data_IF_509648528059
#
_entry.id   IF_509648528059
#
_cell.length_a   1.000
_cell.length_b   1.000
_cell.length_c   1.000
_cell.angle_alpha   90.00
_cell.angle_beta   90.00
_cell.angle_gamma   90.00
#
_symmetry.space_group_name_H-M   'P 1'
#
loop_
_entity.id
_entity.type
_entity.pdbx_description
1 polymer ?
#
# COMPACT_ATOMS: atom_id res chain seq x y z
N UNK A 1 -24.33 -56.83 1.05
CA UNK A 1 -24.23 -55.61 1.52
C UNK A 1 -23.02 -55.59 1.93
N UNK A 2 -22.12 -54.65 0.70
CA UNK A 2 -21.12 -54.41 0.43
C UNK A 2 -20.44 -53.08 1.33
N UNK A 3 -19.72 -53.50 2.24
CA UNK A 3 -18.82 -52.44 3.19
C UNK A 3 -17.77 -51.85 2.06
N UNK A 4 -17.67 -51.71 0.49
CA UNK A 4 -16.41 -51.19 -0.19
C UNK A 4 -16.32 -50.73 -0.89
N UNK A 5 -17.75 -49.60 -0.61
CA UNK A 5 -18.12 -48.36 -1.48
C UNK A 5 -17.84 -47.04 -0.34
N UNK A 6 -17.23 -47.28 0.79
CA UNK A 6 -16.73 -45.63 1.77
C UNK A 6 -15.11 -45.66 2.02
N UNK A 7 -14.82 -46.41 1.72
CA UNK A 7 -12.65 -46.13 1.76
C UNK A 7 -12.22 -45.45 0.63
N UNK A 8 -12.72 -45.38 -0.84
CA UNK A 8 -12.20 -44.50 -1.79
C UNK A 8 -13.01 -43.33 -1.92
N UNK A 9 -13.40 -42.53 -1.21
CA UNK A 9 -14.23 -41.50 -1.03
C UNK A 9 -13.81 -40.61 0.03
N UNK A 10 -12.84 -41.19 0.67
CA UNK A 10 -12.23 -39.74 2.11
C UNK A 10 -10.70 -39.86 2.28
N UNK A 11 -10.18 -40.20 1.04
CA UNK A 11 -8.47 -40.10 0.77
C UNK A 11 -7.75 -39.48 0.04
N UNK A 12 -9.04 -38.86 -1.32
CA UNK A 12 -8.31 -38.03 -2.79
C UNK A 12 -8.76 -36.50 -2.64
N UNK A 13 -9.30 -35.99 -1.70
CA UNK A 13 -9.57 -34.46 -1.60
C UNK A 13 -8.04 -33.51 -1.38
N UNK A 14 -7.86 -34.38 -0.54
CA UNK A 14 -6.91 -33.40 1.08
C UNK A 14 -5.03 -33.13 -0.03
N UNK A 15 -4.87 -33.65 -0.94
CA UNK A 15 -3.26 -32.62 -1.61
C UNK A 15 -3.01 -32.35 -3.02
N UNK A 16 -4.00 -32.00 -3.38
CA UNK A 16 -3.62 -31.24 -4.79
C UNK A 16 -3.08 -29.71 -3.80
N UNK A 17 -2.12 -29.35 -4.87
CA UNK A 17 -1.42 -27.93 -3.83
C UNK A 17 -1.98 -26.92 -4.64
N UNK A 18 -3.03 -26.38 -3.84
CA UNK A 18 -3.18 -25.20 -3.65
C UNK A 18 -1.66 -23.67 -3.36
N UNK A 19 -1.45 -23.16 -5.01
CA UNK A 19 -0.35 -22.23 -4.60
C UNK A 19 -0.35 -20.99 -4.21
N UNK A 20 0.35 -20.08 -3.31
CA UNK A 20 0.60 -18.87 -2.85
C UNK A 20 1.40 -17.92 -4.29
N UNK A 21 1.58 -17.40 -4.85
CA UNK A 21 2.44 -16.53 -5.85
C UNK A 21 2.77 -14.65 -5.30
N UNK A 22 4.23 -15.08 -5.20
CA UNK A 22 4.79 -13.84 -4.76
C UNK A 22 5.95 -12.86 -5.60
N UNK A 23 6.00 -11.88 -6.04
CA UNK A 23 6.81 -11.64 -7.00
C UNK A 23 7.76 -10.36 -6.00
N UNK A 24 8.73 -10.46 -6.08
CA UNK A 24 10.12 -9.42 -5.93
C UNK A 24 10.76 -8.97 -7.54
N UNK A 25 10.53 -7.71 -7.74
CA UNK A 25 11.02 -7.40 -8.65
C UNK A 25 12.11 -7.38 -9.34
N UNK A 26 12.66 -7.29 -11.05
CA UNK A 26 13.38 -7.06 -11.75
C UNK A 26 13.00 -6.32 -12.76
N UNK A 27 13.02 -5.17 -12.76
CA UNK A 27 12.89 -3.94 -13.53
C UNK A 27 13.21 -2.99 -12.91
N UNK A 28 13.12 -2.06 -14.04
CA UNK A 28 13.39 -0.55 -13.05
C UNK A 28 12.94 0.32 -14.13
N UNK A 29 11.54 1.04 -14.19
CA UNK A 29 11.18 2.41 -14.54
C UNK A 29 11.29 3.44 -13.78
N UNK A 30 11.44 4.25 -14.46
CA UNK A 30 11.73 5.60 -13.73
C UNK A 30 11.05 7.20 -14.42
N UNK A 31 10.93 7.95 -13.25
CA UNK A 31 9.85 8.81 -13.51
C UNK A 31 10.22 10.27 -13.09
N UNK A 32 9.98 11.35 -14.51
CA UNK A 32 10.31 12.77 -13.45
C UNK A 32 9.46 13.56 -13.59
N UNK A 33 8.88 14.20 -12.64
CA UNK A 33 7.91 15.43 -12.83
C UNK A 33 9.14 16.82 -12.38
N UNK A 34 8.98 17.78 -13.78
CA UNK A 34 9.53 19.04 -13.61
C UNK A 34 8.62 20.28 -13.59
N UNK A 35 8.93 20.92 -12.69
CA UNK A 35 8.30 22.25 -12.92
C UNK A 35 9.46 23.99 -11.94
N UNK A 36 9.54 24.43 -12.87
CA UNK A 36 10.41 25.52 -12.60
C UNK A 36 11.55 25.91 -12.03
N UNK A 37 12.60 24.10 -12.12
CA UNK A 37 13.64 24.15 -11.74
C UNK A 37 13.78 23.50 -10.25
N UNK A 38 12.92 22.57 -9.77
CA UNK A 38 12.09 21.28 -9.24
C UNK A 38 12.49 20.64 -9.92
N UNK A 39 12.80 19.37 -9.34
CA UNK A 39 11.69 17.92 -9.78
C UNK A 39 12.10 17.30 -9.03
N UNK A 40 10.90 16.13 -9.14
CA UNK A 40 10.54 14.78 -8.07
C UNK A 40 10.73 13.58 -9.27
N UNK A 41 11.58 12.48 -9.07
CA UNK A 41 11.38 11.26 -9.34
C UNK A 41 11.42 10.11 -8.52
N UNK A 42 10.47 9.04 -9.22
CA UNK A 42 10.12 8.14 -9.09
C UNK A 42 10.99 6.32 -9.73
N UNK A 43 11.13 5.94 -9.09
CA UNK A 43 11.87 4.56 -9.41
C UNK A 43 10.94 3.52 -9.32
N UNK A 44 10.66 2.33 -9.84
CA UNK A 44 9.99 1.15 -9.72
C UNK A 44 10.59 -0.09 -10.08
N UNK A 45 10.54 -1.49 -9.28
CA UNK A 45 10.81 -2.83 -9.49
C UNK A 45 9.76 -3.65 -9.65
N UNK A 46 9.74 -4.60 -10.65
CA UNK A 46 8.43 -5.27 -10.97
C UNK A 46 9.01 -6.32 -11.66
N UNK A 47 8.66 -7.75 -11.51
CA UNK A 47 9.35 -9.05 -12.02
C UNK A 47 7.74 -9.80 -12.30
N UNK A 48 8.25 -11.09 -13.12
CA UNK A 48 6.95 -11.94 -13.49
C UNK A 48 6.61 -13.27 -12.37
N UNK A 49 5.67 -13.99 -12.38
CA UNK A 49 5.68 -14.83 -11.34
C UNK A 49 5.00 -16.05 -12.47
N UNK A 50 5.74 -17.16 -12.37
CA UNK A 50 5.37 -18.33 -12.98
C UNK A 50 4.80 -19.59 -12.05
N UNK A 51 3.72 -19.98 -11.67
CA UNK A 51 2.99 -20.97 -11.05
C UNK A 51 2.32 -22.22 -12.48
N UNK A 52 3.10 -23.31 -11.52
CA UNK A 52 2.22 -24.59 -12.35
C UNK A 52 2.07 -25.81 -10.87
N UNK A 53 0.94 -26.33 -11.37
CA UNK A 53 -0.17 -27.18 -10.47
C UNK A 53 -0.86 -28.22 -11.08
N UNK A 54 -1.73 -29.16 -10.32
CA UNK A 54 -2.25 -30.23 -10.80
C UNK A 54 -3.91 -29.72 -11.24
N UNK A 55 -3.87 -28.12 -10.95
CA UNK A 55 -5.40 -27.93 -10.71
C UNK A 55 -5.58 -26.86 -11.81
N UNK A 56 -4.77 -25.96 -11.57
CA UNK A 56 -4.33 -24.68 -12.44
C UNK A 56 -5.60 -23.25 -11.80
N UNK A 57 -5.56 -23.79 -10.24
CA UNK A 57 -6.41 -22.53 -9.38
C UNK A 57 -5.04 -21.81 -8.31
N UNK A 58 -5.35 -21.03 -8.41
CA UNK A 58 -4.42 -19.90 -7.45
C UNK A 58 -5.40 -19.20 -6.30
N UNK A 59 -5.03 -19.59 -5.17
CA UNK A 59 -5.32 -19.15 -3.87
C UNK A 59 -4.84 -17.58 -3.68
N UNK A 60 -4.34 -17.00 -3.75
CA UNK A 60 -3.40 -15.37 -3.84
C UNK A 60 -2.56 -15.55 -4.37
N UNK A 61 -2.47 -14.22 -4.48
CA UNK A 61 -1.66 -13.64 -5.64
C UNK A 61 -1.44 -12.03 -4.92
N UNK A 62 0.08 -12.15 -4.50
CA UNK A 62 1.08 -11.07 -3.74
C UNK A 62 1.98 -10.40 -4.30
N UNK A 63 2.36 -8.83 -4.26
CA UNK A 63 3.18 -8.17 -4.83
C UNK A 63 4.46 -7.96 -3.57
N UNK A 64 5.28 -7.41 -3.53
CA UNK A 64 6.32 -7.10 -2.90
C UNK A 64 6.87 -5.61 -3.11
N UNK A 65 5.91 -4.63 -3.43
CA UNK A 65 6.82 -3.47 -4.29
C UNK A 65 8.14 -2.81 -3.91
N UNK A 66 8.26 -2.19 -4.59
CA UNK A 66 9.61 -0.77 -3.74
C UNK A 66 10.25 -0.03 -4.50
N UNK A 67 10.74 1.09 -4.11
CA UNK A 67 10.57 2.13 -4.82
C UNK A 67 11.04 3.18 -3.86
N UNK A 68 12.12 4.22 -5.07
CA UNK A 68 12.50 5.85 -4.51
C UNK A 68 12.02 6.60 -5.27
N UNK A 69 11.64 7.46 -4.47
CA UNK A 69 11.39 8.88 -4.61
C UNK A 69 12.49 9.98 -4.04
N UNK A 70 13.12 10.75 -5.28
CA UNK A 70 13.97 11.83 -5.26
C UNK A 70 13.61 12.86 -5.18
N UNK A 71 13.84 14.16 -4.45
CA UNK A 71 13.36 15.48 -4.87
C UNK A 71 14.46 16.41 -4.58
N UNK A 72 14.78 17.85 -5.55
CA UNK A 72 15.77 18.47 -5.75
C UNK A 72 15.17 20.20 -5.90
N UNK A 73 15.35 20.87 -5.45
CA UNK A 73 15.06 22.41 -6.18
C UNK A 73 13.78 22.55 -5.23
N UNK A 74 13.34 22.06 -4.52
CA UNK A 74 12.28 22.71 -3.71
C UNK A 74 12.14 24.10 -3.03
N UNK A 75 11.25 24.94 -2.75
CA UNK A 75 11.25 26.01 -1.96
C UNK A 75 10.89 25.82 -0.41
N UNK A 76 9.81 24.87 -0.82
CA UNK A 76 9.42 23.87 0.57
C UNK A 76 10.09 23.09 0.96
N UNK A 77 10.34 22.86 2.50
CA UNK A 77 10.88 21.74 2.98
C UNK A 77 9.86 20.42 2.99
N UNK A 78 10.25 19.05 2.55
CA UNK A 78 9.42 17.73 2.28
C UNK A 78 9.89 17.45 4.26
N UNK A 79 8.54 17.38 4.77
CA UNK A 79 8.77 16.53 6.28
C UNK A 79 8.20 15.08 6.17
N UNK A 80 7.24 14.80 4.99
CA UNK A 80 6.59 13.39 5.11
C UNK A 80 6.25 13.00 3.35
N UNK A 81 6.13 11.52 3.55
CA UNK A 81 5.85 11.08 2.05
C UNK A 81 4.89 10.51 1.85
N UNK A 82 3.76 10.80 1.89
CA UNK A 82 2.82 9.93 1.53
C UNK A 82 2.36 9.26 0.10
N UNK A 83 2.30 8.05 0.25
CA UNK A 83 1.77 6.93 -1.08
C UNK A 83 0.55 5.83 -0.85
N UNK A 84 0.21 5.48 -2.11
CA UNK A 84 -1.01 4.81 -2.43
C UNK A 84 -0.26 3.54 -3.24
N UNK A 85 -0.94 2.47 -3.31
CA UNK A 85 -0.73 1.40 -4.00
C UNK A 85 -2.21 1.06 -3.84
N UNK A 86 -2.10 1.10 -5.81
CA UNK A 86 -4.08 0.24 -6.22
C UNK A 86 -3.36 -0.78 -6.91
N UNK A 87 -4.16 -1.67 -6.88
CA UNK A 87 -4.04 -2.66 -8.26
C UNK A 87 -5.59 -2.69 -9.62
N UNK A 88 -4.90 -2.96 -10.47
CA UNK A 88 -5.99 -3.61 -11.19
C UNK A 88 -5.66 -4.89 -12.01
N UNK A 89 -6.71 -5.91 -11.71
CA UNK A 89 -6.35 -7.27 -12.20
C UNK A 89 -7.79 -7.78 -13.59
N UNK A 90 -6.11 -8.06 -14.62
CA UNK A 90 -7.03 -8.56 -15.89
C UNK A 90 -7.42 -7.65 -16.43
N UNK A 91 -8.94 -7.46 -16.34
CA UNK A 91 -10.03 -6.80 -17.50
C UNK A 91 -10.65 -5.97 -16.50
N UNK A 92 -10.39 -6.05 -15.73
CA UNK A 92 -11.08 -4.88 -14.55
C UNK A 92 -11.20 -3.31 -15.47
N UNK A 93 -11.86 -2.76 -14.55
CA UNK A 93 -11.75 -1.38 -15.71
C UNK A 93 -10.99 -0.17 -14.87
N UNK A 94 -11.60 -0.11 -13.72
CA UNK A 94 -10.78 0.39 -12.36
C UNK A 94 -9.55 0.29 -11.49
N UNK A 95 -8.90 0.78 -11.08
CA UNK A 95 -7.67 0.69 -9.96
C UNK A 95 -8.62 0.48 -8.32
N UNK A 96 -8.14 -0.32 -7.57
CA UNK A 96 -8.45 -1.13 -6.29
C UNK A 96 -7.23 -0.80 -5.20
N UNK A 97 -7.46 0.10 -4.32
CA UNK A 97 -6.23 0.81 -3.21
C UNK A 97 -6.16 -0.94 -2.57
N UNK A 98 -4.83 -0.62 -2.17
CA UNK A 98 -4.54 -1.64 -1.64
C UNK A 98 -3.61 -1.37 -0.97
N UNK A 99 -3.09 -0.85 -0.39
CA UNK A 99 -2.38 0.23 0.54
C UNK A 99 -1.96 1.18 0.53
N UNK A 100 -1.69 2.33 1.97
CA UNK A 100 -1.48 3.64 1.77
C UNK A 100 -0.96 3.59 2.89
N UNK A 101 0.34 4.51 3.16
CA UNK A 101 0.97 5.20 4.22
C UNK A 101 1.67 6.84 3.66
N UNK A 102 1.64 7.01 5.04
CA UNK A 102 2.68 8.86 5.66
C UNK A 102 3.85 8.89 6.56
N UNK A 103 5.00 7.77 5.95
CA UNK A 103 6.14 7.59 6.96
C UNK A 103 6.37 9.00 7.12
N UNK A 104 7.03 9.35 8.35
CA UNK A 104 7.46 10.56 8.41
C UNK A 104 9.24 10.47 8.70
N UNK A 105 9.56 11.95 7.88
CA UNK A 105 10.92 11.94 7.70
C UNK A 105 12.01 12.10 8.66
N UNK A 106 13.25 11.41 9.16
CA UNK A 106 14.18 11.65 10.33
C UNK A 106 14.59 13.17 10.36
N UNK A 107 14.74 13.46 11.46
CA UNK A 107 15.27 15.09 11.68
C UNK A 107 16.09 15.38 10.29
N UNK A 108 17.12 14.48 9.97
CA UNK A 108 18.75 14.37 9.11
C UNK A 108 18.00 14.26 7.44
N UNK A 109 17.28 14.36 7.51
CA UNK A 109 16.22 14.12 5.97
C UNK A 109 15.15 14.65 5.83
N UNK A 110 14.97 15.81 6.38
CA UNK A 110 13.83 16.83 6.15
C UNK A 110 14.38 17.93 5.55
N UNK A 111 14.02 18.47 4.25
CA UNK A 111 14.21 19.28 3.29
C UNK A 111 13.93 19.87 2.38
N UNK A 112 14.40 21.24 1.22
CA UNK A 112 14.23 21.25 -0.25
C UNK A 112 14.84 20.16 -0.51
N UNK A 113 15.99 19.30 -0.37
CA UNK A 113 16.08 18.49 -1.17
C UNK A 113 16.49 17.12 -0.38
N UNK A 114 16.30 15.62 -1.03
CA UNK A 114 16.09 14.48 -0.16
C UNK A 114 15.55 13.34 -1.15
N UNK A 115 15.57 12.12 -0.06
CA UNK A 115 15.47 10.52 -0.84
C UNK A 115 14.62 9.76 -0.02
N UNK A 116 13.46 9.38 -0.61
CA UNK A 116 12.60 8.44 0.16
C UNK A 116 12.87 7.33 -0.30
N UNK A 117 13.12 6.03 0.55
CA UNK A 117 12.81 4.87 0.12
C UNK A 117 11.79 3.57 0.58
N UNK A 118 10.93 3.08 0.13
CA UNK A 118 10.49 2.05 0.61
C UNK A 118 11.06 0.88 -0.39
N UNK A 119 11.79 0.26 1.07
CA UNK A 119 12.22 -1.38 0.36
C UNK A 119 11.23 -2.21 0.91
N UNK A 120 11.47 -3.43 -0.15
CA UNK A 120 10.69 -4.24 -0.37
C UNK A 120 10.73 -5.31 0.97
N UNK A 121 9.83 -6.53 1.38
CA UNK A 121 9.98 -7.31 2.50
C UNK A 121 10.79 -8.10 2.98
N UNK A 122 11.79 -8.44 1.59
CA UNK A 122 12.95 -9.25 1.90
C UNK A 122 14.47 -8.37 2.25
N UNK A 123 14.14 -7.15 2.07
CA UNK A 123 14.89 -5.70 2.66
C UNK A 123 14.56 -4.82 3.66
N UNK A 124 13.63 -5.36 4.50
CA UNK A 124 12.69 -4.89 5.58
C UNK A 124 11.77 -3.94 5.70
N UNK A 125 10.87 -3.87 4.29
CA UNK A 125 9.83 -3.43 4.30
C UNK A 125 8.32 -3.58 4.77
N UNK A 126 7.61 -2.76 4.87
CA UNK A 126 6.38 -3.75 5.31
C UNK A 126 5.58 -4.57 3.98
N UNK A 127 5.43 -5.80 3.87
CA UNK A 127 5.51 -6.95 2.61
C UNK A 127 4.99 -7.93 2.93
N UNK A 128 4.97 -8.87 1.62
CA UNK A 128 4.29 -8.98 0.58
C UNK A 128 2.79 -8.36 0.74
N UNK A 129 2.51 -7.55 0.04
CA UNK A 129 0.86 -7.17 -0.62
C UNK A 129 -0.04 -8.09 -0.74
N UNK A 130 -1.28 -8.17 -0.39
CA UNK A 130 -2.37 -9.34 -1.24
C UNK A 130 -2.74 -8.11 -2.02
N UNK A 131 -2.81 -9.15 -3.47
CA UNK A 131 -3.29 -8.21 -4.71
C UNK A 131 -4.44 -9.02 -4.68
N UNK A 132 -4.59 -10.40 -4.60
CA UNK A 132 -5.62 -11.01 -4.73
C UNK A 132 -5.92 -12.34 -4.14
N UNK A 133 -6.79 -12.86 -3.51
CA UNK A 133 -6.95 -14.20 -2.66
C UNK A 133 -8.59 -14.98 -2.82
N UNK A 134 -8.92 -15.29 -2.21
CA UNK A 134 -10.81 -16.42 -2.21
C UNK A 134 -11.16 -15.54 -1.51
N UNK A 135 -10.90 -14.27 -0.77
CA UNK A 135 -12.30 -13.60 -0.13
C UNK A 135 -12.66 -12.60 -1.61
N UNK A 136 -11.67 -12.01 -1.99
CA UNK A 136 -11.59 -10.93 -2.80
C UNK A 136 -11.56 -9.24 -2.51
N UNK A 137 -12.34 -8.33 -3.25
CA UNK A 137 -12.25 -6.54 -3.15
C UNK A 137 -13.42 -6.64 -1.95
N UNK A 138 -13.13 -6.25 -0.99
CA UNK A 138 -14.02 -5.80 0.23
C UNK A 138 -15.25 -5.00 -0.40
N UNK A 139 -16.47 -5.17 0.04
CA UNK A 139 -18.10 -4.43 0.24
C UNK A 139 -17.56 -3.56 1.26
N UNK A 140 -17.37 -2.70 0.86
CA UNK A 140 -17.08 -1.19 1.77
C UNK A 140 -18.41 -0.89 2.09
N UNK A 141 -19.19 -0.75 1.82
CA UNK A 141 -20.30 -0.74 2.04
C UNK A 141 -20.90 -0.89 3.15
N UNK A 142 -20.62 -2.49 3.66
CA UNK A 142 -20.75 -2.94 4.82
C UNK A 142 -20.25 -2.46 5.81
N UNK A 143 -19.70 -1.65 5.47
CA UNK A 143 -18.52 -1.49 7.03
C UNK A 143 -19.25 -0.18 7.81
N UNK A 144 -19.32 -0.54 9.08
CA UNK A 144 -19.80 0.77 9.67
C UNK A 144 -18.78 1.76 10.20
N UNK A 145 -18.65 3.25 9.76
CA UNK A 145 -18.44 4.32 10.11
C UNK A 145 -18.94 5.04 10.90
N UNK A 146 -19.72 4.68 11.50
CA UNK A 146 -20.58 5.67 12.42
C UNK A 146 -20.32 5.90 14.00
N UNK A 147 -18.92 5.37 13.94
CA UNK A 147 -18.39 5.50 15.65
C UNK A 147 -16.84 6.19 15.24
N UNK A 148 -17.08 6.41 13.80
CA UNK A 148 -15.34 7.84 13.73
C UNK A 148 -15.89 8.98 12.95
N UNK A 149 -15.36 9.38 14.10
CA UNK A 149 -15.55 11.09 14.26
C UNK A 149 -14.86 11.86 12.59
N UNK A 150 -15.28 12.16 11.81
CA UNK A 150 -14.55 12.37 10.30
C UNK A 150 -14.41 11.45 9.42
N UNK A 151 -14.55 10.57 9.59
CA UNK A 151 -14.23 9.50 8.23
C UNK A 151 -16.24 8.69 8.14
N UNK A 152 -16.44 8.75 6.71
CA UNK A 152 -17.55 7.85 6.54
C UNK A 152 -16.71 7.41 4.76
N UNK A 153 -17.78 6.39 4.32
CA UNK A 153 -17.46 5.71 3.06
C UNK A 153 -16.42 7.03 2.00
N UNK A 154 -16.99 8.08 1.71
CA UNK A 154 -16.12 8.65 0.91
C UNK A 154 -14.96 8.97 1.04
N UNK A 155 -15.30 10.12 2.33
CA UNK A 155 -13.85 10.14 2.31
C UNK A 155 -12.46 9.27 2.96
N UNK A 156 -12.99 7.72 2.91
CA UNK A 156 -12.28 6.36 2.66
C UNK A 156 -11.45 6.20 1.48
N UNK A 157 -13.10 5.99 0.93
CA UNK A 157 -12.46 5.93 -0.38
C UNK A 157 -11.70 6.78 -1.21
N UNK A 158 -11.88 7.63 -0.77
CA UNK A 158 -11.15 9.16 -1.92
C UNK A 158 -9.90 9.12 -1.15
N UNK A 159 -9.55 8.79 0.02
CA UNK A 159 -8.41 8.94 0.79
C UNK A 159 -8.06 10.01 1.89
N UNK A 160 -9.12 11.21 2.19
CA UNK A 160 -8.88 12.02 2.56
C UNK A 160 -8.88 11.86 4.04
N UNK A 161 -9.31 11.23 4.41
CA UNK A 161 -9.81 10.32 5.74
C UNK A 161 -9.79 9.20 6.18
N UNK A 162 -9.40 8.45 6.57
CA UNK A 162 -9.59 7.06 7.37
C UNK A 162 -9.42 6.50 8.49
N UNK A 163 -8.82 7.60 9.58
CA UNK A 163 -8.50 7.48 10.90
C UNK A 163 -7.18 6.20 11.15
N UNK A 164 -6.59 5.78 12.13
CA UNK A 164 -5.96 4.77 12.47
C UNK A 164 -6.23 3.57 12.17
N UNK A 165 -5.56 2.51 12.03
CA UNK A 165 -5.50 0.64 11.74
C UNK A 165 -6.15 0.31 12.50
N UNK A 166 -5.20 0.10 13.35
CA UNK A 166 -5.76 0.26 15.42
C UNK A 166 -7.61 0.14 14.99
N UNK A 167 -8.30 1.38 14.48
CA UNK A 167 -9.74 1.42 14.38
C UNK A 167 -10.18 0.14 13.66
N UNK A 168 -9.77 -0.65 12.64
CA UNK A 168 -10.61 -1.42 12.14
C UNK A 168 -10.21 -2.98 12.35
N UNK A 169 -11.16 -3.25 13.22
CA UNK A 169 -11.77 -4.51 13.98
C UNK A 169 -12.67 -5.57 12.91
N UNK A 170 -12.33 -6.55 12.85
CA UNK A 170 -12.94 -7.53 11.94
C UNK A 170 -13.91 -7.84 13.10
N UNK A 171 -15.09 -8.22 12.75
CA UNK A 171 -16.72 -9.44 12.84
C UNK A 171 -16.59 -9.43 14.71
N UNK A 172 -17.85 -8.08 15.16
CA UNK A 172 -18.40 -8.18 16.54
C UNK A 172 -18.87 -6.60 16.72
N UNK A 173 -19.47 -6.41 18.34
CA UNK A 173 -19.84 -5.44 18.40
C UNK A 173 -18.16 -4.37 19.01
N UNK A 174 -18.39 -3.54 18.30
CA UNK A 174 -17.62 -1.94 17.96
C UNK A 174 -17.06 -2.26 19.81
N UNK A 175 -15.83 -2.45 20.25
CA UNK A 175 -15.33 -2.93 21.57
C UNK A 175 -15.47 -0.60 22.27
N UNK A 176 -15.50 -0.02 21.35
CA UNK A 176 -15.79 1.48 21.97
C UNK A 176 -16.25 2.30 20.96
N UNK A 177 -15.98 3.31 20.76
CA UNK A 177 -16.76 4.68 20.11
C UNK A 177 -15.11 5.10 19.23
N UNK A 178 -14.78 4.54 18.97
CA UNK A 178 -13.56 4.92 18.50
C UNK A 178 -13.11 3.64 16.69
N UNK A 179 -14.10 2.35 16.70
CA UNK A 179 -13.72 1.22 16.01
C UNK A 179 -15.02 1.22 14.41
N UNK A 180 -13.82 0.83 13.55
CA UNK A 180 -15.12 0.67 12.34
C UNK A 180 -14.88 -1.25 12.30
N UNK A 181 -16.26 -1.51 12.57
CA UNK A 181 -16.77 -3.38 12.72
C UNK A 181 -16.68 -3.51 10.89
N UNK A 182 -15.62 -4.10 10.71
CA UNK A 182 -15.36 -4.66 9.31
C UNK A 182 -16.15 -6.29 9.78
N UNK A 183 -16.87 -6.73 8.57
CA UNK A 183 -17.31 -8.42 8.08
C UNK A 183 -16.56 -9.37 8.76
N UNK A 184 -15.96 -10.12 9.35
CA UNK A 184 -15.54 -11.16 9.54
C UNK A 184 -15.17 -12.09 8.87
N UNK A 185 -15.79 -12.52 7.84
CA UNK A 185 -15.86 -12.77 6.79
C UNK A 185 -15.21 -12.20 5.60
N UNK A 186 -14.85 -10.53 5.80
CA UNK A 186 -14.11 -9.95 4.44
C UNK A 186 -13.12 -9.41 5.38
N UNK A 187 -12.05 -10.05 5.16
CA UNK A 187 -10.30 -9.13 6.26
C UNK A 187 -9.90 -8.28 5.28
N UNK A 188 -9.32 -7.73 5.93
CA UNK A 188 -8.59 -6.27 5.73
C UNK A 188 -6.94 -6.78 5.00
N UNK A 189 -6.68 -7.65 4.10
CA UNK A 189 -5.32 -7.87 3.64
C UNK A 189 -4.20 -7.18 3.79
N UNK A 190 -4.44 -6.11 3.66
CA UNK A 190 -2.65 -5.15 4.22
C UNK A 190 -3.10 -4.26 4.75
N UNK A 191 -3.94 -4.76 6.31
CA UNK A 191 -3.64 -3.62 7.18
C UNK A 191 -2.39 -4.13 8.18
N UNK A 192 -1.55 -3.04 8.52
CA UNK A 192 -0.60 -2.91 9.29
C UNK A 192 -0.59 -1.95 10.66
N UNK A 193 -1.26 -2.20 11.64
CA UNK A 193 -1.67 -1.03 12.63
C UNK A 193 -0.30 -1.10 13.43
N UNK A 194 0.50 -1.50 13.74
CA UNK A 194 1.95 -1.24 14.30
C UNK A 194 2.62 -0.15 13.45
N UNK A 195 2.28 0.18 12.03
CA UNK A 195 2.93 0.81 11.16
C UNK A 195 1.66 2.43 10.53
N UNK A 196 0.57 1.85 11.67
CA UNK A 196 -0.58 3.00 11.70
C UNK A 196 -0.88 2.86 9.78
N UNK A 197 -0.52 2.14 9.27
CA UNK A 197 -0.98 1.85 7.61
C UNK A 197 -1.38 0.58 7.47
N UNK A 198 -2.10 0.93 6.00
CA UNK A 198 -2.93 0.07 5.43
C UNK A 198 -3.94 -0.39 5.40
N UNK A 199 -5.15 0.12 4.58
CA UNK A 199 -6.48 0.10 5.26
C UNK A 199 -7.28 -0.07 3.88
N UNK A 200 -7.13 -1.54 3.07
CA UNK A 200 -8.32 -1.96 1.91
C UNK A 200 -8.10 -3.26 2.22
N UNK A 201 -8.33 -3.92 1.34
CA UNK A 201 -8.70 -5.38 0.92
C UNK A 201 -7.63 -5.96 -0.04
N UNK A 202 -7.98 -7.45 -0.71
CA UNK A 202 -7.72 -7.38 -1.91
C UNK A 202 -8.18 -6.23 -3.11
N UNK A 203 -8.10 -6.39 -4.30
CA UNK A 203 -8.54 -5.61 -5.50
C UNK A 203 -8.78 -6.37 -6.37
N UNK A 204 -9.03 -8.43 -5.81
CA UNK A 204 -9.86 -8.89 -6.93
C UNK A 204 -9.96 -10.48 -6.11
N UNK A 205 -10.79 -11.31 -6.54
CA UNK A 205 -10.83 -12.50 -5.98
C UNK A 205 -9.58 -12.95 -7.26
N UNK A 206 -9.42 -14.56 -6.99
CA UNK A 206 -8.14 -15.07 -7.85
C UNK A 206 -8.99 -15.79 -8.97
N UNK A 207 -10.20 -15.97 -9.10
CA UNK A 207 -10.97 -16.10 -10.47
C UNK A 207 -10.22 -15.83 -11.75
N UNK A 208 -9.84 -14.59 -12.27
CA UNK A 208 -9.23 -14.17 -13.25
C UNK A 208 -8.13 -14.97 -13.54
N UNK A 209 -7.20 -15.72 -12.63
CA UNK A 209 -5.55 -16.26 -12.52
C UNK A 209 -6.46 -17.56 -13.15
N UNK A 210 -7.01 -18.51 -12.45
CA UNK A 210 -7.73 -19.66 -12.64
C UNK A 210 -7.17 -20.31 -14.40
N UNK A 211 -6.94 -21.48 -14.14
CA UNK A 211 -6.95 -21.99 -15.58
C UNK A 211 -6.81 -23.64 -15.99
N UNK A 212 -8.57 -23.50 -16.31
CA UNK A 212 -9.14 -24.94 -15.76
C UNK A 212 -9.10 -25.62 -16.98
N UNK A 213 -8.08 -25.68 -18.62
CA UNK A 213 -7.51 -26.03 -19.62
C UNK A 213 -6.17 -26.86 -19.29
N UNK A 214 -6.79 -27.98 -19.27
CA UNK A 214 -5.21 -29.04 -19.00
C UNK A 214 -4.01 -28.98 -20.03
N UNK A 215 -3.09 -28.67 -19.94
CA UNK A 215 -1.51 -28.37 -20.82
C UNK A 215 -1.71 -27.10 -21.61
N UNK A 216 -2.51 -26.38 -20.99
CA UNK A 216 -2.21 -24.35 -21.29
C UNK A 216 -1.52 -23.85 -20.10
N UNK A 217 -1.35 -22.72 -20.63
CA UNK A 217 -1.13 -21.68 -19.49
C UNK A 217 -1.79 -20.40 -19.90
N UNK A 218 -2.59 -20.17 -19.15
CA UNK A 218 -3.09 -18.99 -18.77
C UNK A 218 -2.63 -17.69 -18.27
N UNK A 219 -2.90 -16.74 -18.58
CA UNK A 219 -1.94 -15.49 -18.29
C UNK A 219 -2.99 -14.29 -18.31
N UNK A 220 -2.52 -13.89 -16.86
CA UNK A 220 -3.17 -12.33 -16.53
C UNK A 220 -2.39 -11.49 -16.24
N UNK A 221 -2.61 -10.49 -16.31
CA UNK A 221 -1.83 -9.53 -16.36
C UNK A 221 -2.04 -8.63 -15.15
N UNK A 222 -1.31 -7.93 -13.95
CA UNK A 222 -1.53 -7.05 -13.29
C UNK A 222 -0.97 -6.00 -13.00
N UNK A 223 -2.14 -4.73 -12.98
CA UNK A 223 -1.27 -3.55 -13.27
C UNK A 223 -1.28 -3.08 -11.98
N UNK A 224 -0.10 -2.15 -11.40
CA UNK A 224 -0.24 -1.77 -10.02
C UNK A 224 0.35 0.05 -10.09
N UNK A 225 -0.61 0.49 -9.46
CA UNK A 225 -0.42 2.32 -9.55
C UNK A 225 0.34 2.62 -8.42
N UNK A 226 1.29 3.65 -8.62
CA UNK A 226 1.96 3.82 -7.59
C UNK A 226 1.58 5.71 -7.31
N UNK A 227 0.89 6.16 -6.46
CA UNK A 227 1.00 7.32 -6.43
C UNK A 227 1.58 8.08 -5.26
N UNK A 228 2.38 9.18 -5.18
CA UNK A 228 3.13 9.95 -4.11
C UNK A 228 2.76 10.75 -4.03
N UNK A 229 2.62 12.03 -2.76
CA UNK A 229 2.74 13.27 -2.27
C UNK A 229 3.66 13.40 -1.59
N UNK A 230 4.50 14.51 -1.84
CA UNK A 230 5.46 15.04 -0.83
C UNK A 230 4.72 16.20 -0.46
N UNK A 231 4.88 16.16 1.75
CA UNK A 231 4.20 17.05 1.73
C UNK A 231 5.24 17.66 2.94
N UNK A 232 5.00 18.78 3.43
CA UNK A 232 5.18 19.57 4.48
C UNK A 232 5.19 19.13 5.88
N UNK A 233 6.62 19.33 6.41
CA UNK A 233 6.67 19.03 8.49
C UNK A 233 5.77 20.07 9.08
N UNK A 234 4.89 19.26 10.09
CA UNK A 234 3.81 19.75 10.83
C UNK A 234 4.43 19.72 12.66
N UNK A 235 3.65 19.98 13.26
CA UNK A 235 4.10 20.49 14.86
C UNK A 235 3.97 18.64 15.27
N UNK A 236 2.90 18.22 14.75
CA UNK A 236 2.80 16.87 15.30
C UNK A 236 3.33 15.94 15.09
N UNK A 237 4.57 15.97 14.35
CA UNK A 237 5.61 15.27 13.56
C UNK A 237 6.38 15.86 14.41
N UNK A 238 7.28 16.93 13.73
CA UNK A 238 8.03 17.94 14.89
C UNK A 238 8.73 17.85 16.24
N UNK A 239 7.80 17.75 16.65
CA UNK A 239 7.76 17.46 18.73
C UNK A 239 8.46 16.08 18.68
N UNK A 240 8.88 14.84 18.02
CA UNK A 240 9.69 13.13 17.48
C UNK A 240 10.88 14.19 17.18
N UNK A 241 10.98 15.20 16.46
CA UNK A 241 12.21 15.03 15.86
C UNK A 241 13.47 16.10 15.83
N UNK A 242 13.20 16.83 17.39
CA UNK A 242 13.76 18.38 18.25
C UNK A 242 14.39 17.55 19.22
N UNK A 243 15.58 17.78 19.93
CA UNK A 243 16.31 17.44 20.60
C UNK A 243 15.84 18.28 22.13
N UNK A 244 14.99 17.70 22.89
CA UNK A 244 14.97 18.58 24.16
C UNK A 244 16.09 19.19 24.77
N UNK A 245 17.08 18.13 25.41
CA UNK A 245 17.62 18.55 26.12
C UNK A 245 18.72 20.05 25.73
N UNK A 246 18.18 20.53 24.32
CA UNK A 246 18.81 21.89 24.39
C UNK A 246 17.89 22.60 24.02
N UNK A 247 16.46 22.51 24.79
CA UNK A 247 15.57 23.78 24.94
C UNK A 247 15.51 23.90 26.77
N UNK A 248 15.59 24.96 26.94
CA UNK A 248 15.76 25.13 28.25
C UNK A 248 14.40 25.35 29.26
N UNK A 249 14.16 24.38 29.96
CA UNK A 249 12.85 23.61 30.94
C UNK A 249 12.22 23.28 29.76
N UNK A 250 12.57 22.39 28.84
CA UNK A 250 12.06 21.06 28.06
C UNK A 250 12.88 20.24 28.15
N UNK A 251 11.86 19.16 28.90
CA UNK A 251 12.38 17.87 28.75
C UNK A 251 11.53 16.43 28.49
N UNK A 252 10.42 17.36 27.78
CA UNK A 252 9.56 16.33 26.99
C UNK A 252 8.43 16.33 26.15
N UNK A 253 7.69 15.86 25.52
CA UNK A 253 7.27 15.98 24.71
C UNK A 253 5.97 17.09 24.86
N UNK A 254 5.36 16.56 26.73
CA UNK A 254 4.45 17.49 26.65
C UNK A 254 4.53 19.01 26.83
N UNK A 255 6.02 18.92 27.38
CA UNK A 255 6.35 20.18 27.99
C UNK A 255 6.62 21.07 26.58
N UNK A 256 7.39 20.47 25.62
CA UNK A 256 7.62 20.74 24.21
C UNK A 256 6.12 21.24 23.85
N UNK A 257 4.95 20.33 23.84
CA UNK A 257 3.60 21.33 23.05
C UNK A 257 2.84 22.04 24.14
N UNK A 258 3.21 22.23 24.99
CA UNK A 258 3.00 23.08 26.12
C UNK A 258 3.61 24.62 25.69
N UNK A 259 4.57 24.48 24.88
CA UNK A 259 5.17 25.97 24.16
C UNK A 259 4.07 26.70 23.23
N UNK A 260 4.48 28.03 23.32
CA UNK A 260 3.54 28.58 22.12
C UNK A 260 3.89 28.19 21.00
N UNK A 261 3.21 27.74 20.07
CA UNK A 261 3.22 27.35 18.57
C UNK A 261 4.44 27.97 17.82
N UNK A 262 4.20 29.44 17.57
CA UNK A 262 5.93 30.09 17.07
C UNK A 262 6.69 29.96 17.57
N UNK A 263 7.15 29.00 18.55
CA UNK A 263 8.05 28.88 19.71
C UNK A 263 8.40 27.91 19.79
N UNK A 264 7.50 26.29 19.41
CA UNK A 264 7.51 25.62 18.95
C UNK A 264 8.24 25.42 17.28
N UNK A 265 7.59 26.40 16.25
CA UNK A 265 8.20 26.40 14.97
C UNK A 265 9.86 26.73 15.25
N UNK A 266 9.98 27.42 15.56
CA UNK A 266 11.17 28.53 16.11
C UNK A 266 12.34 27.80 16.37
N UNK A 267 11.79 26.84 17.23
CA UNK A 267 13.50 25.38 17.91
C UNK A 267 13.44 24.99 16.94
N UNK A 268 12.25 24.00 16.52
CA UNK A 268 12.49 23.44 15.21
C UNK A 268 13.27 23.71 14.05
N UNK A 269 13.11 24.87 13.85
CA UNK A 269 13.72 25.41 12.38
C UNK A 269 15.35 25.55 12.79
N UNK A 270 15.51 26.42 14.40
CA UNK A 270 16.76 25.81 14.70
C UNK A 270 17.85 25.02 14.77
N UNK A 271 16.84 23.75 14.91
CA UNK A 271 17.87 22.48 15.27
C UNK A 271 17.97 21.57 14.45
N UNK A 272 16.92 22.14 13.11
CA UNK A 272 16.66 20.84 11.60
C UNK A 272 17.15 21.79 10.48
N UNK A 273 18.14 21.17 9.88
CA UNK A 273 19.44 22.22 8.79
C UNK A 273 18.06 21.93 7.81
N UNK A 274 18.29 23.46 7.19
CA UNK A 274 17.13 23.47 5.62
C UNK A 274 15.60 23.63 5.94
N UNK A 275 15.75 23.66 6.89
CA UNK A 275 14.49 23.65 7.68
C UNK A 275 13.80 25.19 7.88
N UNK A 276 12.52 25.78 7.33
CA UNK A 276 12.11 27.39 7.73
C UNK A 276 11.15 27.41 8.51
N UNK A 277 10.78 28.17 9.42
CA UNK A 277 9.35 28.44 10.43
C UNK A 277 8.21 28.55 8.58
N UNK A 278 8.41 28.77 8.14
CA UNK A 278 7.69 28.64 6.85
C UNK A 278 6.97 27.57 6.64
N UNK A 279 7.41 27.07 6.43
CA UNK A 279 8.27 25.06 5.94
C UNK A 279 6.67 24.70 6.75
N UNK A 280 6.73 24.80 8.08
CA UNK A 280 5.60 24.17 9.29
C UNK A 280 4.63 24.53 9.37
N UNK A 281 4.02 23.72 9.29
CA UNK A 281 2.19 23.46 9.36
C UNK A 281 1.67 23.40 10.43
N UNK A 282 0.93 24.13 11.00
CA UNK A 282 0.18 23.83 12.57
C UNK A 282 -0.52 23.07 12.31
N UNK A 283 -1.14 22.54 11.70
CA UNK A 283 -1.96 21.01 11.68
C UNK A 283 -2.06 20.01 10.88
N UNK A 284 -2.50 19.56 10.05
CA UNK A 284 -2.44 18.50 9.09
C UNK A 284 -1.45 19.31 8.20
N UNK A 285 -0.03 17.99 7.57
CA UNK A 285 0.37 18.52 6.60
C UNK A 285 0.42 18.74 5.28
N UNK A 286 0.29 19.69 4.75
CA UNK A 286 -0.34 20.44 3.45
C UNK A 286 0.81 19.64 2.12
N UNK A 287 0.46 19.29 1.30
CA UNK A 287 1.40 19.65 -0.52
C UNK A 287 2.14 20.54 -0.10
N UNK A 288 3.91 20.00 -0.42
CA UNK A 288 4.92 20.97 -0.35
C UNK A 288 4.22 21.76 -2.08
N UNK A 289 4.60 23.37 -2.72
CA UNK A 289 4.69 23.75 -3.65
C UNK A 289 3.26 24.00 -3.89
N UNK A 290 2.46 24.23 -3.17
CA UNK A 290 0.79 24.42 -3.42
C UNK A 290 0.46 25.68 -3.91
N UNK A 291 0.26 25.50 -4.98
CA UNK A 291 -0.17 27.00 -6.06
C UNK A 291 1.32 28.05 -6.54
N UNK A 292 2.70 27.48 -5.78
CA UNK A 292 3.39 28.35 -6.03
C UNK A 292 4.35 28.04 -7.45
N UNK A 293 4.95 28.75 -8.23
CA UNK A 293 5.74 28.60 -9.27
C UNK A 293 4.89 27.63 -10.47
N UNK A 294 4.06 28.02 -10.46
CA UNK A 294 3.05 27.53 -11.36
C UNK A 294 2.72 26.16 -11.23
N UNK A 295 2.95 25.79 -10.14
CA UNK A 295 2.09 24.30 -9.71
C UNK A 295 0.32 24.65 -9.15
N UNK A 296 0.01 23.63 -9.83
CA UNK A 296 -1.24 23.34 -9.56
C UNK A 296 -1.94 23.88 -7.90
N UNK A 297 -3.06 24.79 -7.73
CA UNK A 297 -3.04 25.51 -5.82
C UNK A 297 -4.53 24.45 -5.80
N UNK A 298 -4.78 23.25 -5.00
CA UNK A 298 -5.63 22.48 -4.28
C UNK A 298 -6.29 23.04 -3.41
N UNK A 299 -7.67 23.51 -3.04
CA UNK A 299 -8.46 23.61 -2.24
C UNK A 299 -8.32 23.28 -0.81
N UNK A 300 -8.24 22.06 -0.95
CA UNK A 300 -8.08 21.35 0.34
C UNK A 300 -5.63 20.77 0.96
N UNK A 301 -5.46 21.20 0.40
CA UNK A 301 -3.86 20.87 0.57
C UNK A 301 -3.65 19.79 1.67
N UNK A 302 -4.09 20.19 2.21
CA UNK A 302 -3.66 19.03 3.40
C UNK A 302 -4.85 17.58 3.34
N UNK A 303 -5.59 17.43 2.18
CA UNK A 303 -6.16 16.50 2.30
C UNK A 303 -6.92 16.19 1.07
N UNK A 304 -6.23 15.80 0.11
CA UNK A 304 -6.23 16.11 -1.44
C UNK A 304 -6.63 14.49 -1.91
N UNK A 305 -7.79 14.17 -2.39
CA UNK A 305 -8.47 13.10 -3.30
C UNK A 305 -7.66 12.37 -3.65
N UNK A 306 -7.58 10.62 -3.73
CA UNK A 306 -6.67 10.30 -5.02
C UNK A 306 -6.91 10.56 -5.78
N UNK A 307 -8.08 10.61 -6.40
CA UNK A 307 -8.37 11.07 -8.21
C UNK A 307 -7.71 12.71 -8.74
N UNK A 308 -7.81 13.40 -7.31
CA UNK A 308 -7.66 15.02 -7.61
C UNK A 308 -5.97 15.20 -7.84
N UNK A 309 -5.24 13.80 -6.62
CA UNK A 309 -4.03 13.42 -6.78
C UNK A 309 -3.18 13.14 -8.04
N UNK A 310 -3.62 11.81 -8.71
CA UNK A 310 -3.50 11.66 -9.85
C UNK A 310 -4.14 12.11 -11.26
N UNK A 311 -4.66 13.07 -11.23
CA UNK A 311 -5.60 13.88 -12.13
C UNK A 311 -4.36 15.38 -12.45
N UNK A 312 -3.66 15.48 -11.46
CA UNK A 312 -2.95 16.96 -11.68
C UNK A 312 -1.21 16.77 -11.37
N UNK A 313 -0.98 15.11 -11.12
CA UNK A 313 0.80 14.82 -11.30
C UNK A 313 1.53 15.39 -12.38
N UNK A 314 1.00 15.68 -13.35
CA UNK A 314 1.82 16.25 -14.40
C UNK A 314 1.83 18.07 -14.44
N UNK A 315 1.38 18.42 -13.66
CA UNK A 315 0.89 19.90 -13.28
C UNK A 315 1.25 20.34 -11.98
N UNK A 316 2.12 19.79 -11.30
CA UNK A 316 2.69 19.69 -9.88
C UNK A 316 3.68 18.42 -9.34
N UNK A 317 4.89 19.27 -8.90
CA UNK A 317 6.25 18.97 -8.79
C UNK A 317 6.12 17.67 -7.01
N UNK A 318 5.05 18.25 -6.57
CA UNK A 318 4.86 17.55 -5.44
C UNK A 318 4.05 16.17 -5.22
N UNK A 319 3.24 15.79 -6.65
CA UNK A 319 2.90 14.80 -6.91
C UNK A 319 3.53 13.66 -8.32
N UNK A 320 3.75 12.55 -7.88
CA UNK A 320 4.25 11.71 -9.13
C UNK A 320 3.19 10.25 -8.32
N UNK A 321 2.91 9.87 -10.51
CA UNK A 321 2.10 8.71 -10.21
C UNK A 321 2.43 8.29 -11.36
N UNK A 322 2.85 6.76 -10.98
CA UNK A 322 3.20 5.66 -12.08
C UNK A 322 2.19 4.32 -12.33
N UNK A 323 2.53 3.54 -13.17
CA UNK A 323 2.01 2.22 -13.27
C UNK A 323 2.88 1.29 -13.89
N UNK A 324 2.94 0.46 -13.05
CA UNK A 324 4.22 -0.83 -13.94
C UNK A 324 2.92 -2.08 -13.62
N UNK A 325 3.59 -3.04 -14.65
CA UNK A 325 2.76 -4.66 -14.77
C UNK A 325 3.42 -5.59 -14.16
N UNK A 326 2.89 -6.64 -14.26
CA UNK A 326 3.18 -8.04 -14.24
C UNK A 326 2.62 -8.83 -14.62
N UNK A 327 2.71 -10.14 -15.14
CA UNK A 327 2.20 -11.18 -15.90
C UNK A 327 2.67 -12.18 -14.56
N UNK A 328 0.71 -13.05 -14.83
CA UNK A 328 1.00 -14.35 -13.71
C UNK A 328 0.89 -15.27 -14.70
N UNK A 329 1.49 -16.35 -14.87
CA UNK A 329 1.32 -17.39 -15.62
C UNK A 329 0.69 -18.34 -14.79
N UNK A 330 -0.66 -19.21 -15.08
CA UNK A 330 -0.52 -20.43 -14.42
C UNK A 330 -1.00 -21.76 -15.74
N UNK A 331 -0.08 -22.76 -15.30
CA UNK A 331 -0.02 -23.23 -16.28
C UNK A 331 -0.76 -24.77 -15.20
N UNK A 332 -1.80 -25.73 -16.29
CA UNK A 332 -2.40 -26.46 -15.87
C UNK A 332 -1.70 -28.16 -16.28
N UNK A 333 -0.98 -28.72 -15.58
CA UNK A 333 -0.24 -29.75 -15.19
C UNK A 333 -1.48 -30.67 -15.60
N UNK A 334 -0.86 -31.57 -16.96
CA UNK A 334 -1.66 -32.96 -17.28
C UNK A 334 -1.59 -34.10 -16.00
N UNK A 335 -2.25 -34.35 -14.91
CA UNK A 335 -2.22 -35.46 -14.38
C UNK A 335 -1.68 -36.43 -14.69
N UNK A 336 -0.21 -36.72 -14.72
CA UNK A 336 0.52 -38.12 -14.74
C UNK A 336 0.50 -38.58 -13.77
N UNK A 337 -0.90 -39.66 -13.67
CA UNK A 337 -1.04 -40.95 -13.11
C UNK A 337 -0.98 -41.98 -15.23
N UNK A 338 0.28 -42.08 -15.38
CA UNK A 338 0.57 -42.81 -16.01
C UNK A 338 1.33 -44.20 -15.25
N UNK A 339 0.50 -44.89 -14.62
CA UNK A 339 0.79 -46.20 -13.87
C UNK A 339 0.27 -46.95 -14.61
N UNK A 340 1.26 -47.52 -15.91
CA UNK A 340 1.05 -48.61 -16.83
C UNK A 340 1.55 -50.24 -16.06
N UNK A 341 0.50 -50.46 -15.03
CA UNK A 341 0.33 -52.16 -14.24
C UNK A 341 0.46 -52.71 -15.15
N UNK A 342 1.48 -53.21 -16.26
CA UNK A 342 1.19 -54.79 -16.62
C UNK A 342 0.87 -55.70 -15.31
N UNK A 343 -0.28 -56.16 -15.48
CA UNK A 343 -0.53 -57.34 -14.48
C UNK A 343 0.03 -58.66 -15.23
N UNK A 344 0.89 -59.13 -14.70
CA UNK A 344 1.72 -60.16 -14.76
C UNK A 344 0.43 -61.35 -14.66
N UNK A 345 0.37 -61.96 -16.16
CA UNK A 345 -0.47 -63.07 -16.18
C UNK A 345 -0.19 -64.11 -15.70
N UNK A 346 1.35 -64.55 -15.36
CA UNK A 346 1.74 -65.64 -14.80
C UNK A 346 2.07 -65.59 -13.60
N UNK A 347 1.17 -65.86 -12.78
CA UNK A 347 1.89 -66.50 -11.27
C UNK A 347 1.16 -67.66 -11.40
N UNK A 348 1.56 -69.24 -11.61
CA UNK A 348 1.30 -70.33 -11.14
C UNK A 348 1.77 -70.48 -9.93
#
# INVERSE_FOLDING_TARGET
MSDDNMSKLTRRSVLGGVATLGIAGAGVASFTGTVAGASSTLSISSGDADVANDRGDVSRVTADPSFTVDWDGLDDAVGKVFFLLEARVGDQDEFSPLYRATPWLGADEIGTAGSFTRPNSENGGLGPLVVADEDGEPDYTTFDFSNLGGVDLGSYLDGTSMSSSDNYVPGGPSPDSSTVVVPSDQPMQNNYPNADAGYYGAASDTAPFDNGDPTTTGETVVALRYTVELQRPNLSQLKYRVDYEDIDGVGSTDEFQALPEGEQKSVAAEQIDGLEVSDIDDGNSTIVMNGEDGNYEFDTPSGIPYSEMQNNADDHVGILTDTTEFTVSVTNQPDTSGGSGSSNSEAN
#
